data_IF_869439751737
#
_entry.id   IF_869439751737
#
_cell.length_a   1.000
_cell.length_b   1.000
_cell.length_c   1.000
_cell.angle_alpha   90.00
_cell.angle_beta   90.00
_cell.angle_gamma   90.00
#
_symmetry.space_group_name_H-M   'P 1'
#
loop_
_entity.id
_entity.type
_entity.pdbx_description
1 polymer ?
#
# COMPACT_ATOMS: atom_id res chain seq x y z
N UNK A 1 10.93 -26.64 -37.31
CA UNK A 1 11.35 -25.64 -36.02
C UNK A 1 12.67 -25.55 -36.66
N UNK A 2 13.12 -24.08 -37.09
CA UNK A 2 14.20 -24.16 -37.51
C UNK A 2 15.05 -23.94 -36.16
N UNK A 3 15.89 -23.89 -36.30
CA UNK A 3 16.99 -23.45 -35.20
C UNK A 3 17.49 -22.48 -34.47
N UNK A 4 16.85 -21.42 -35.27
CA UNK A 4 16.51 -20.26 -34.79
C UNK A 4 15.24 -20.00 -33.96
N UNK A 5 14.77 -20.38 -34.47
CA UNK A 5 13.18 -21.13 -33.45
C UNK A 5 13.83 -21.59 -32.11
N UNK A 6 14.17 -22.78 -31.80
CA UNK A 6 14.77 -23.55 -31.09
C UNK A 6 15.70 -22.80 -30.12
N UNK A 7 16.89 -22.01 -30.60
CA UNK A 7 17.32 -20.68 -29.69
C UNK A 7 16.53 -19.70 -28.99
N UNK A 8 15.67 -19.08 -30.08
CA UNK A 8 14.47 -18.04 -29.36
C UNK A 8 13.72 -18.83 -28.27
N UNK A 9 13.24 -20.19 -28.15
CA UNK A 9 12.20 -21.10 -27.01
C UNK A 9 13.59 -21.04 -26.18
N UNK A 10 14.42 -21.68 -26.23
CA UNK A 10 15.73 -21.71 -25.43
C UNK A 10 15.99 -20.89 -24.49
N UNK A 11 15.90 -19.65 -25.46
CA UNK A 11 16.49 -18.36 -24.47
C UNK A 11 15.65 -17.72 -23.77
N UNK A 12 14.55 -17.63 -24.40
CA UNK A 12 13.34 -17.57 -23.59
C UNK A 12 12.92 -18.32 -22.60
N UNK A 13 13.14 -19.50 -22.51
CA UNK A 13 12.69 -20.24 -20.92
C UNK A 13 14.46 -20.22 -20.06
N UNK A 14 15.19 -19.92 -20.88
CA UNK A 14 16.39 -19.60 -19.75
C UNK A 14 15.98 -18.46 -19.28
N UNK A 15 15.69 -16.94 -19.34
CA UNK A 15 15.35 -15.94 -19.42
C UNK A 15 13.91 -16.34 -18.23
N UNK A 16 13.00 -16.65 -18.88
CA UNK A 16 11.95 -17.34 -17.71
C UNK A 16 12.16 -17.84 -16.58
N UNK A 17 13.13 -18.57 -16.32
CA UNK A 17 13.69 -19.25 -14.78
C UNK A 17 14.52 -18.46 -14.48
N UNK A 18 15.05 -17.88 -14.72
CA UNK A 18 16.06 -16.76 -13.53
C UNK A 18 15.26 -15.40 -12.85
N UNK A 19 14.13 -15.49 -13.18
CA UNK A 19 13.34 -14.55 -12.31
C UNK A 19 13.29 -14.93 -11.30
N UNK A 20 13.74 -14.62 -9.77
CA UNK A 20 13.50 -15.04 -8.58
C UNK A 20 11.88 -14.57 -7.95
N UNK A 21 10.84 -15.87 -8.58
CA UNK A 21 9.67 -15.50 -7.69
C UNK A 21 9.91 -15.88 -6.73
N UNK A 22 9.25 -14.59 -5.70
CA UNK A 22 8.93 -14.85 -4.44
C UNK A 22 7.94 -15.93 -3.88
N UNK A 23 8.41 -16.84 -2.81
CA UNK A 23 7.49 -17.91 -2.55
C UNK A 23 6.50 -17.23 -1.80
N UNK A 24 5.21 -18.20 -1.54
CA UNK A 24 4.33 -17.71 -0.33
C UNK A 24 4.74 -17.70 0.78
N UNK A 25 6.01 -18.28 1.46
CA UNK A 25 6.57 -17.91 2.83
C UNK A 25 6.93 -16.27 2.83
N UNK A 26 7.48 -15.45 1.81
CA UNK A 26 7.69 -14.48 1.69
C UNK A 26 6.24 -13.75 2.22
N UNK A 27 5.40 -13.88 1.07
CA UNK A 27 4.09 -12.88 2.15
C UNK A 27 4.00 -13.08 3.53
N UNK A 28 4.12 -14.64 3.87
CA UNK A 28 3.94 -15.10 4.93
C UNK A 28 4.50 -13.60 6.09
N UNK A 29 5.91 -14.24 5.64
CA UNK A 29 7.02 -13.45 6.57
C UNK A 29 6.89 -10.88 6.21
N UNK A 30 5.87 -11.05 5.24
CA UNK A 30 5.58 -9.60 5.58
C UNK A 30 4.67 -9.31 5.86
N UNK A 31 3.52 -10.32 6.07
CA UNK A 31 2.59 -10.55 6.85
C UNK A 31 2.77 -10.42 8.47
N UNK A 32 3.76 -11.24 8.84
CA UNK A 32 4.08 -11.03 9.90
C UNK A 32 4.80 -10.00 10.44
N UNK A 33 5.74 -9.48 9.40
CA UNK A 33 6.59 -8.04 9.90
C UNK A 33 5.14 -6.95 10.10
N UNK A 34 4.10 -6.88 9.37
CA UNK A 34 3.02 -5.93 9.29
C UNK A 34 2.50 -6.13 10.74
N UNK A 35 2.37 -7.32 11.38
CA UNK A 35 1.75 -7.44 12.55
C UNK A 35 2.07 -7.37 13.66
N UNK A 36 3.43 -7.64 13.19
CA UNK A 36 4.66 -7.20 14.78
C UNK A 36 4.77 -5.67 14.42
N UNK A 37 4.97 -4.86 13.34
CA UNK A 37 4.75 -3.50 13.54
C UNK A 37 3.31 -2.70 13.93
N UNK A 38 2.06 -3.53 13.73
CA UNK A 38 0.94 -3.56 14.49
C UNK A 38 0.98 -3.52 16.10
N UNK A 39 1.69 -4.71 16.53
CA UNK A 39 1.80 -4.70 18.44
C UNK A 39 2.44 -3.83 18.35
N UNK A 40 3.86 -3.40 18.01
CA UNK A 40 4.31 -2.25 17.92
C UNK A 40 3.46 -0.98 18.51
N UNK A 41 2.74 -0.46 17.98
CA UNK A 41 1.77 0.61 17.98
C UNK A 41 1.04 0.97 19.37
N UNK A 42 0.57 -0.12 20.18
CA UNK A 42 0.37 0.05 21.19
C UNK A 42 1.30 0.07 22.31
N UNK A 43 2.23 0.40 22.10
CA UNK A 43 3.16 1.20 23.27
C UNK A 43 3.82 2.94 23.38
N UNK A 44 4.02 3.09 24.38
CA UNK A 44 3.93 4.00 25.04
C UNK A 44 4.46 5.53 24.44
N UNK A 45 4.97 5.35 23.47
CA UNK A 45 6.01 6.02 22.29
C UNK A 45 4.87 6.63 21.23
N UNK A 46 3.83 6.44 21.42
CA UNK A 46 2.43 6.73 20.46
C UNK A 46 1.62 7.81 20.62
N UNK A 47 1.38 8.99 20.62
CA UNK A 47 0.30 9.86 20.63
C UNK A 47 -1.07 9.09 20.62
N UNK A 48 -1.80 8.86 21.36
CA UNK A 48 -3.42 8.32 20.96
C UNK A 48 -3.74 9.62 20.10
N UNK A 49 -4.85 9.03 19.25
CA UNK A 49 -5.56 9.91 18.32
C UNK A 49 -5.98 9.02 17.25
N UNK A 50 -6.69 9.49 15.91
CA UNK A 50 -7.20 9.39 15.10
C UNK A 50 -5.99 8.78 13.82
N UNK A 51 -5.10 10.02 13.54
CA UNK A 51 -3.93 9.23 12.95
C UNK A 51 -3.42 7.95 13.04
N UNK A 52 -2.89 7.72 14.35
CA UNK A 52 -2.17 6.65 15.03
C UNK A 52 -3.57 5.35 14.96
N UNK A 53 -4.67 5.51 15.00
CA UNK A 53 -5.80 4.57 14.54
C UNK A 53 -5.83 4.05 12.91
N UNK A 54 -5.76 5.64 12.24
CA UNK A 54 -5.57 5.00 10.81
C UNK A 54 -4.42 4.38 10.70
N UNK A 55 -3.10 4.25 10.56
CA UNK A 55 -2.40 3.72 10.43
C UNK A 55 -2.17 2.51 10.80
N UNK A 56 -2.87 1.84 12.41
CA UNK A 56 -3.38 0.63 12.36
C UNK A 56 -4.18 -0.17 12.21
N UNK A 57 -4.95 0.40 11.44
CA UNK A 57 -6.41 -0.15 10.19
C UNK A 57 -5.52 -0.37 9.67
N UNK A 58 -4.65 0.93 8.73
CA UNK A 58 -3.70 0.52 7.01
C UNK A 58 -2.81 -0.74 7.60
N UNK A 59 -2.09 -1.15 8.79
CA UNK A 59 -1.02 -2.08 8.97
C UNK A 59 -1.94 -3.51 9.34
N UNK A 60 -3.39 -3.56 9.59
CA UNK A 60 -4.15 -4.58 9.76
C UNK A 60 -4.66 -4.99 8.18
N UNK A 61 -4.82 -4.08 7.18
CA UNK A 61 -5.36 -4.30 6.03
C UNK A 61 -3.95 -5.10 4.98
N UNK A 62 -2.85 -4.07 5.24
CA UNK A 62 -1.37 -5.00 4.83
C UNK A 62 -1.16 -6.19 5.25
N UNK A 63 -1.41 -6.12 6.63
CA UNK A 63 -0.91 -7.47 7.26
C UNK A 63 -2.21 -8.61 6.21
N UNK A 64 -3.35 -8.21 5.79
CA UNK A 64 -4.27 -9.56 5.76
C UNK A 64 -4.48 -9.54 4.39
N UNK A 65 -3.59 -8.23 3.32
CA UNK A 65 -3.23 -8.40 1.83
C UNK A 65 -1.72 -9.61 1.72
N UNK A 66 -0.93 -9.51 2.51
CA UNK A 66 0.10 -10.19 2.36
C UNK A 66 -0.36 -11.60 2.91
N UNK A 67 -1.12 -11.91 3.55
CA UNK A 67 -1.61 -13.34 4.02
C UNK A 67 -2.43 -13.31 2.84
N UNK A 68 -3.56 -13.06 2.33
CA UNK A 68 -4.30 -13.44 1.10
C UNK A 68 -3.35 -13.85 0.07
N UNK A 69 -2.61 -13.06 -0.22
CA UNK A 69 -1.45 -13.45 -0.94
C UNK A 69 -0.84 -14.51 -0.98
N UNK A 70 -0.45 -14.97 0.44
CA UNK A 70 0.46 -16.12 0.76
C UNK A 70 -0.18 -17.40 0.37
N UNK A 71 -2.01 -17.54 0.83
CA UNK A 71 -2.67 -18.58 0.76
C UNK A 71 -2.95 -18.97 -0.81
N UNK A 72 -2.83 -17.92 -1.49
CA UNK A 72 -3.44 -18.14 -2.84
C UNK A 72 -2.75 -19.34 -3.07
N UNK A 73 -1.86 -19.87 -2.90
CA UNK A 73 -0.80 -20.92 -3.68
C UNK A 73 -1.55 -22.44 -3.22
N UNK A 74 -2.27 -22.86 -2.03
CA UNK A 74 -2.96 -23.51 -1.22
C UNK A 74 -4.60 -23.28 -1.05
N UNK A 75 -5.12 -22.73 -1.76
CA UNK A 75 -6.42 -22.32 -1.25
C UNK A 75 -7.41 -21.44 -2.46
N UNK A 76 -6.70 -21.92 -3.93
CA UNK A 76 -7.07 -21.09 -5.15
C UNK A 76 -8.34 -20.97 -4.93
N UNK A 77 -8.71 -22.56 -5.03
CA UNK A 77 -10.00 -23.27 -5.43
C UNK A 77 -11.13 -23.50 -4.12
N UNK A 78 -10.43 -22.96 -3.40
CA UNK A 78 -11.37 -23.12 -2.00
C UNK A 78 -12.62 -21.77 -1.84
N UNK A 79 -13.96 -22.37 -1.93
CA UNK A 79 -14.43 -20.97 -1.79
C UNK A 79 -14.41 -20.04 -0.64
N UNK A 80 -14.28 -19.93 0.85
CA UNK A 80 -13.66 -18.79 1.83
C UNK A 80 -12.13 -18.50 0.87
N UNK A 81 -11.99 -18.52 0.18
CA UNK A 81 -10.65 -17.95 -0.42
C UNK A 81 -10.96 -16.54 -1.67
N UNK A 82 -12.18 -17.12 -1.94
CA UNK A 82 -12.88 -15.78 -2.68
C UNK A 82 -13.37 -14.62 -1.65
N UNK A 83 -14.31 -15.36 -0.87
CA UNK A 83 -14.55 -14.24 0.58
C UNK A 83 -13.65 -13.63 0.90
N UNK A 84 -11.75 -14.10 0.91
CA UNK A 84 -10.89 -13.12 1.75
C UNK A 84 -10.41 -12.65 0.77
N UNK A 85 -10.18 -12.80 -0.76
CA UNK A 85 -9.72 -11.95 -1.83
C UNK A 85 -11.05 -10.59 -2.21
N UNK A 86 -12.07 -10.72 -1.81
CA UNK A 86 -13.31 -9.57 -2.07
C UNK A 86 -12.74 -8.79 -0.97
N UNK A 87 -12.43 -9.31 0.82
CA UNK A 87 -11.89 -8.30 1.64
C UNK A 87 -10.98 -7.61 1.40
N UNK A 88 -9.85 -8.56 0.81
CA UNK A 88 -9.01 -7.81 0.46
C UNK A 88 -8.48 -6.26 -0.28
N UNK A 89 -9.45 -6.49 -1.21
CA UNK A 89 -10.24 -5.71 -2.35
C UNK A 89 -10.55 -4.10 -1.93
N UNK A 90 -11.79 -5.03 -0.79
CA UNK A 90 -12.22 -3.90 0.04
C UNK A 90 -11.63 -2.78 0.65
N UNK A 91 -10.73 -3.63 1.45
CA UNK A 91 -9.75 -3.10 2.52
C UNK A 91 -9.09 -1.85 1.86
N UNK A 92 -8.68 -2.18 0.29
CA UNK A 92 -7.35 -1.39 -0.16
C UNK A 92 -8.28 -0.15 -0.70
N UNK A 93 -9.96 -0.35 -0.69
CA UNK A 93 -10.87 0.05 -1.84
C UNK A 93 -11.27 1.49 -0.78
N UNK A 94 -11.21 1.40 0.65
CA UNK A 94 -11.84 1.74 1.86
C UNK A 94 -10.82 2.71 2.80
N UNK A 95 -9.51 1.35 3.07
CA UNK A 95 -8.42 2.35 3.64
C UNK A 95 -7.56 3.51 2.93
N UNK A 96 -6.91 3.08 1.35
CA UNK A 96 -6.36 3.76 1.41
C UNK A 96 -6.31 5.10 0.81
N UNK A 97 -7.45 5.63 0.31
CA UNK A 97 -8.14 6.65 -0.16
C UNK A 97 -7.63 7.65 1.54
N UNK A 98 -7.92 7.12 2.57
CA UNK A 98 -7.52 7.94 3.57
C UNK A 98 -5.98 8.49 3.88
N UNK A 99 -5.44 8.08 3.10
CA UNK A 99 -3.74 8.43 3.54
C UNK A 99 -3.80 10.11 2.87
N UNK A 100 -4.30 10.86 2.19
CA UNK A 100 -4.64 12.22 1.91
C UNK A 100 -5.11 12.51 3.22
N UNK A 101 -5.71 12.10 3.94
CA UNK A 101 -6.69 12.98 5.22
C UNK A 101 -5.57 13.09 6.24
N UNK A 102 -4.66 11.76 6.23
CA UNK A 102 -3.62 10.97 6.75
C UNK A 102 -2.38 12.31 6.46
N UNK A 103 -2.46 12.49 5.53
CA UNK A 103 -1.51 13.78 5.35
C UNK A 103 -2.03 15.07 6.15
N UNK A 104 -3.42 15.34 6.04
CA UNK A 104 -3.43 16.63 6.89
C UNK A 104 -3.43 16.69 8.34
N UNK A 105 -3.24 15.54 8.82
CA UNK A 105 -3.32 15.31 10.32
C UNK A 105 -1.17 15.37 10.55
N UNK A 106 -0.60 15.42 9.40
CA UNK A 106 0.44 15.52 9.62
C UNK A 106 1.01 16.44 10.61
N UNK A 107 1.94 16.51 11.15
CA UNK A 107 2.52 17.76 12.31
C UNK A 107 2.92 18.17 11.67
N UNK A 108 2.64 20.27 11.87
CA UNK A 108 2.74 21.15 10.85
C UNK A 108 2.48 22.38 11.25
N UNK A 109 2.53 23.08 10.25
CA UNK A 109 1.93 24.35 11.22
C UNK A 109 0.19 24.47 11.09
N UNK A 110 -0.35 25.29 10.82
CA UNK A 110 -2.14 25.22 10.51
C UNK A 110 -2.12 25.17 9.22
N UNK A 111 -2.66 24.01 8.37
CA UNK A 111 -2.97 23.96 7.36
C UNK A 111 -3.97 24.97 7.18
N UNK A 112 -4.60 25.93 6.43
CA UNK A 112 -4.95 26.76 5.96
C UNK A 112 -6.41 26.06 5.86
N UNK A 113 -7.62 26.54 5.85
CA UNK A 113 -9.28 26.16 6.14
C UNK A 113 -9.01 25.20 4.35
N UNK A 114 -8.51 25.87 3.43
CA UNK A 114 -8.66 25.74 2.01
C UNK A 114 -8.33 24.25 1.59
N UNK A 115 -7.41 24.11 2.56
CA UNK A 115 -6.61 22.24 2.00
C UNK A 115 -8.39 21.37 3.15
N UNK A 116 -8.18 21.54 4.04
CA UNK A 116 -9.24 20.90 4.38
C UNK A 116 -10.72 21.14 3.63
N UNK A 117 -10.70 22.20 2.88
CA UNK A 117 -12.31 22.31 2.09
C UNK A 117 -11.64 21.44 0.35
N UNK A 118 -10.61 21.36 0.22
CA UNK A 118 -10.45 20.69 -0.87
C UNK A 118 -9.71 18.91 -0.78
N UNK A 119 -9.23 18.71 0.38
CA UNK A 119 -9.02 17.20 0.28
C UNK A 119 -10.12 16.81 0.95
N UNK A 120 -11.17 16.80 2.03
CA UNK A 120 -12.04 16.34 2.06
C UNK A 120 -12.92 15.81 1.11
N UNK A 121 -13.43 16.58 -0.07
CA UNK A 121 -14.69 15.89 -0.45
C UNK A 121 -13.60 15.33 -1.60
N UNK A 122 -12.22 15.70 -2.41
CA UNK A 122 -11.51 15.02 -2.45
C UNK A 122 -11.38 13.36 -2.32
N UNK A 123 -10.79 13.02 -0.90
CA UNK A 123 -11.02 11.99 -0.26
C UNK A 123 -12.46 10.89 -0.18
N UNK A 124 -13.31 11.60 0.25
CA UNK A 124 -14.83 10.86 -0.39
C UNK A 124 -14.70 10.79 -1.65
N UNK A 125 -14.52 11.48 -2.72
CA UNK A 125 -14.80 11.25 -4.12
C UNK A 125 -14.07 10.00 -4.52
N UNK A 126 -12.83 9.92 -3.68
CA UNK A 126 -11.62 8.70 -4.04
C UNK A 126 -12.18 7.35 -3.59
N UNK A 127 -12.85 7.68 -2.34
CA UNK A 127 -13.50 6.30 -1.90
C UNK A 127 -14.85 6.06 -2.23
N UNK A 128 -15.81 7.46 -2.66
CA UNK A 128 -16.77 6.38 -3.73
C UNK A 128 -16.38 6.01 -4.64
N UNK A 129 -15.43 6.11 -5.55
CA UNK A 129 -14.82 6.10 -6.74
C UNK A 129 -14.40 4.42 -6.55
N UNK A 130 -13.21 4.52 -5.64
CA UNK A 130 -12.82 2.85 -5.11
C UNK A 130 -13.65 2.04 -4.49
N UNK A 131 -15.11 2.28 -3.94
CA UNK A 131 -15.58 1.40 -3.72
C UNK A 131 -16.60 0.94 -4.95
N UNK A 132 -17.02 2.02 -5.48
CA UNK A 132 -18.27 1.36 -7.17
C UNK A 132 -16.55 0.29 -7.52
N UNK A 133 -15.93 0.49 -8.44
CA UNK A 133 -14.92 -0.48 -9.24
C UNK A 133 -14.00 -1.28 -8.62
N UNK A 134 -13.84 -1.70 -6.83
CA UNK A 134 -13.26 -2.17 -6.61
C UNK A 134 -13.64 -3.15 -5.90
N UNK A 135 -15.49 -3.03 -5.35
CA UNK A 135 -16.16 -3.77 -4.58
C UNK A 135 -17.01 -4.09 -5.33
N UNK A 136 -18.03 -3.51 -5.59
CA UNK A 136 -19.19 -3.32 -6.65
C UNK A 136 -18.87 -3.66 -7.67
N UNK A 137 -18.26 -3.67 -9.19
CA UNK A 137 -17.87 -3.50 -9.73
C UNK A 137 -16.97 -4.79 -9.91
N UNK A 138 -16.09 -5.93 -8.72
CA UNK A 138 -15.50 -6.38 -8.88
C UNK A 138 -15.85 -8.07 -9.26
N UNK A 139 -14.88 -8.22 -9.98
CA UNK A 139 -15.17 -10.01 -10.58
C UNK A 139 -13.79 -10.61 -10.66
N UNK A 140 -13.85 -11.48 -10.05
CA UNK A 140 -12.66 -12.15 -9.76
C UNK A 140 -12.31 -13.18 -10.50
N UNK A 141 -11.26 -13.51 -11.02
CA UNK A 141 -10.79 -14.72 -11.91
C UNK A 141 -8.84 -15.05 -11.21
N UNK A 142 -9.23 -16.39 -11.44
CA UNK A 142 -7.23 -17.05 -10.95
C UNK A 142 -6.24 -16.47 -11.99
N UNK A 143 -5.29 -15.95 -11.18
CA UNK A 143 -4.14 -15.98 -12.58
C UNK A 143 -2.73 -16.04 -11.90
N UNK A 144 -1.67 -16.39 -12.18
CA UNK A 144 -0.47 -16.69 -11.61
C UNK A 144 0.97 -17.74 -12.56
N UNK A 145 0.66 -16.93 -14.06
CA UNK A 145 1.54 -17.19 -14.80
C UNK A 145 2.97 -15.96 -14.29
N UNK A 146 3.80 -16.90 -13.56
CA UNK A 146 4.85 -16.19 -13.01
C UNK A 146 5.15 -15.36 -11.73
N UNK A 147 4.02 -15.76 -10.67
CA UNK A 147 4.20 -14.69 -9.51
C UNK A 147 3.14 -15.96 -8.67
N UNK A 148 3.48 -15.75 -7.60
CA UNK A 148 1.98 -16.54 -6.37
C UNK A 148 0.88 -16.59 -7.13
N UNK A 149 0.27 -17.87 -7.03
CA UNK A 149 -0.83 -18.05 -7.81
C UNK A 149 -2.04 -17.58 -6.64
N UNK A 150 -3.36 -16.81 -7.73
CA UNK A 150 -3.90 -15.73 -6.29
C UNK A 150 -5.66 -15.48 -7.49
N UNK A 151 -6.38 -14.63 -6.75
CA UNK A 151 -7.58 -14.28 -7.33
C UNK A 151 -7.40 -12.67 -7.36
N UNK A 152 -7.35 -12.30 -9.04
CA UNK A 152 -7.51 -11.16 -9.91
C UNK A 152 -8.55 -10.43 -10.48
N UNK A 153 -8.41 -9.15 -10.07
CA UNK A 153 -9.81 -8.54 -10.69
C UNK A 153 -9.56 -9.16 -12.88
N UNK A 154 -10.59 -9.25 -13.02
CA UNK A 154 -10.67 -9.19 -14.62
C UNK A 154 -10.82 -8.03 -15.27
N UNK A 155 -11.12 -6.96 -14.44
CA UNK A 155 -10.79 -5.35 -14.85
C UNK A 155 -9.74 -4.67 -14.50
N UNK A 156 -7.72 -5.35 -14.83
CA UNK A 156 -6.74 -4.37 -14.87
C UNK A 156 -6.91 -3.09 -14.58
N UNK A 157 -7.26 -2.11 -14.24
CA UNK A 157 -7.23 -0.75 -13.99
C UNK A 157 -6.21 -0.25 -13.41
N UNK A 158 -5.08 1.06 -13.58
CA UNK A 158 -4.67 1.19 -12.61
C UNK A 158 -5.14 2.10 -11.43
N UNK A 159 -4.91 2.07 -9.80
CA UNK A 159 -5.86 2.37 -9.18
C UNK A 159 -6.14 3.66 -8.72
N UNK A 160 -7.25 4.30 -9.33
CA UNK A 160 -6.62 5.86 -9.38
C UNK A 160 -7.53 6.49 -8.50
N UNK A 161 -7.81 5.37 -7.85
CA UNK A 161 -8.68 6.37 -5.90
C UNK A 161 -6.73 6.41 -5.19
N UNK A 162 -6.30 5.53 -5.32
CA UNK A 162 -5.07 5.35 -4.34
C UNK A 162 -3.86 5.98 -5.03
N UNK A 163 -3.83 6.20 -6.49
CA UNK A 163 -2.97 7.37 -6.91
C UNK A 163 -3.38 8.73 -6.75
N UNK A 164 -4.63 8.66 -7.12
CA UNK A 164 -4.67 10.18 -6.66
C UNK A 164 -4.64 10.36 -4.58
N UNK A 165 -5.06 9.92 -4.05
CA UNK A 165 -4.89 10.07 -2.61
C UNK A 165 -3.43 10.34 -2.17
N UNK A 166 -2.72 9.30 -3.09
CA UNK A 166 -0.61 9.18 -2.76
C UNK A 166 -0.52 10.88 -3.23
N UNK A 167 -0.52 11.46 -4.43
CA UNK A 167 -0.63 12.50 -4.39
C UNK A 167 -0.71 13.46 -3.80
N UNK A 168 -1.99 13.51 -3.29
CA UNK A 168 -2.15 14.41 -2.30
C UNK A 168 -1.03 14.77 -1.09
N UNK A 169 -1.21 13.33 -0.26
CA UNK A 169 -0.59 12.57 0.55
C UNK A 169 0.93 13.35 0.69
N UNK A 170 1.68 13.49 -0.87
CA UNK A 170 3.16 13.80 -1.37
C UNK A 170 3.00 14.67 -0.88
N UNK A 171 2.05 15.84 -1.72
CA UNK A 171 1.94 17.34 -1.21
C UNK A 171 1.77 17.87 -0.41
N UNK A 172 0.86 17.01 0.55
CA UNK A 172 0.33 17.25 2.34
C UNK A 172 2.08 17.34 3.03
N UNK A 173 3.09 15.78 2.83
CA UNK A 173 4.14 16.02 2.92
C UNK A 173 5.32 16.31 2.87
N UNK A 174 4.95 17.03 1.67
CA UNK A 174 6.31 17.90 1.26
C UNK A 174 6.14 19.26 2.08
N UNK A 175 5.05 19.36 2.20
CA UNK A 175 4.60 20.52 2.70
C UNK A 175 5.44 20.99 4.52
N UNK A 176 5.13 19.30 5.25
CA UNK A 176 5.37 19.09 6.20
C UNK A 176 7.08 19.14 6.19
N UNK A 177 7.42 18.34 5.16
CA UNK A 177 9.01 18.52 5.23
C UNK A 177 9.81 19.99 5.00
N UNK A 178 9.18 20.56 4.49
CA UNK A 178 9.32 22.03 3.79
C UNK A 178 9.84 22.73 5.37
N UNK A 179 8.62 23.06 6.13
CA UNK A 179 8.55 23.64 7.20
C UNK A 179 9.20 22.89 8.57
N UNK A 180 9.00 21.65 8.82
CA UNK A 180 9.39 20.90 9.99
C UNK A 180 10.92 20.46 9.92
N UNK A 181 11.61 20.46 8.48
CA UNK A 181 12.84 19.30 8.37
C UNK A 181 12.82 17.89 8.13
N UNK A 182 11.71 17.57 8.17
CA UNK A 182 11.49 15.98 8.71
C UNK A 182 10.85 15.45 6.79
N UNK A 183 11.70 14.73 6.53
CA UNK A 183 11.71 14.11 4.76
C UNK A 183 10.63 12.93 5.44
N UNK A 184 10.61 12.64 6.17
CA UNK A 184 10.35 10.73 5.80
C UNK A 184 8.85 10.34 5.32
N UNK A 185 8.30 11.09 5.77
CA UNK A 185 6.89 10.51 5.46
C UNK A 185 6.65 11.24 3.74
N UNK A 186 7.10 11.86 3.65
CA UNK A 186 7.13 12.18 2.06
C UNK A 186 8.10 11.49 0.80
N UNK A 187 9.40 11.08 1.33
CA UNK A 187 10.02 9.98 1.00
C UNK A 187 10.01 8.86 0.89
N UNK A 188 8.93 8.29 2.28
CA UNK A 188 8.21 6.78 2.37
C UNK A 188 6.64 7.01 1.21
N UNK A 189 6.17 7.86 0.90
CA UNK A 189 5.04 7.90 0.21
C UNK A 189 5.58 7.80 -1.69
N UNK A 190 6.84 8.68 -2.06
CA UNK A 190 7.09 8.68 -3.00
C UNK A 190 8.24 7.37 -3.45
N UNK A 191 8.78 6.59 -2.98
CA UNK A 191 9.17 5.53 -3.25
C UNK A 191 8.03 4.51 -3.31
N UNK A 192 7.32 4.41 -2.61
CA UNK A 192 5.66 3.76 -2.81
C UNK A 192 5.34 3.92 -4.08
N UNK A 193 4.91 5.08 -4.26
CA UNK A 193 4.75 5.58 -5.86
C UNK A 193 5.29 5.36 -6.65
N UNK A 194 6.45 5.49 -6.68
CA UNK A 194 7.49 4.84 -7.81
C UNK A 194 7.96 3.32 -8.09
N UNK A 195 7.79 2.42 -6.59
CA UNK A 195 8.42 1.39 -6.96
C UNK A 195 6.72 0.68 -7.48
N UNK A 196 5.66 0.95 -6.90
CA UNK A 196 4.73 0.44 -7.57
C UNK A 196 4.47 0.72 -9.21
N UNK A 197 4.34 1.96 -9.48
CA UNK A 197 4.53 2.64 -11.16
C UNK A 197 5.45 2.13 -11.49
N UNK A 198 6.67 1.96 -11.51
CA UNK A 198 7.80 1.73 -12.46
C UNK A 198 8.04 0.09 -12.53
N UNK A 199 7.29 -0.95 -11.54
CA UNK A 199 7.26 -2.33 -11.15
C UNK A 199 5.99 -2.87 -12.04
N UNK A 200 5.41 -2.11 -12.57
CA UNK A 200 3.67 -2.36 -12.42
C UNK A 200 3.84 -3.12 -14.21
N UNK A 201 3.34 -4.42 -13.90
CA UNK A 201 3.13 -5.36 -14.69
C UNK A 201 4.45 -6.35 -15.08
N UNK A 202 5.29 -6.77 -14.30
CA UNK A 202 6.17 -7.04 -13.93
C UNK A 202 6.43 -8.36 -12.75
N UNK A 203 7.11 -8.81 -13.05
CA UNK A 203 7.02 -10.70 -12.50
C UNK A 203 7.44 -10.11 -10.76
N UNK A 204 8.09 -9.10 -10.51
CA UNK A 204 8.59 -8.20 -9.71
C UNK A 204 7.62 -7.00 -8.93
N UNK A 205 6.48 -7.13 -9.12
CA UNK A 205 5.41 -6.06 -8.86
C UNK A 205 4.91 -6.24 -7.15
N UNK A 206 4.63 -7.30 -7.04
CA UNK A 206 4.34 -7.69 -5.79
C UNK A 206 5.11 -8.03 -4.71
N UNK A 207 6.25 -8.68 -5.13
CA UNK A 207 7.43 -8.66 -3.68
C UNK A 207 8.21 -7.22 -3.58
N UNK A 208 8.27 -6.27 -4.89
CA UNK A 208 9.14 -4.99 -4.68
C UNK A 208 7.62 -4.07 -3.84
N UNK A 209 6.25 -4.16 -4.16
CA UNK A 209 5.48 -4.00 -3.87
C UNK A 209 5.63 -4.28 -1.60
N UNK A 210 4.89 -4.79 -1.78
CA UNK A 210 5.20 -5.42 -0.52
C UNK A 210 6.50 -4.73 0.44
N UNK A 211 7.52 -4.92 -0.02
CA UNK A 211 8.48 -4.53 0.11
C UNK A 211 8.17 -3.00 0.60
N UNK A 212 7.69 -2.17 -0.66
CA UNK A 212 7.87 -0.82 -0.30
C UNK A 212 6.71 -0.24 0.28
N UNK A 213 6.21 -1.26 0.63
CA UNK A 213 4.79 -1.09 1.79
C UNK A 213 5.03 -1.00 3.30
N UNK A 214 6.22 -2.01 3.72
CA UNK A 214 6.64 -1.95 4.58
C UNK A 214 7.90 -0.75 5.13
N UNK A 215 8.88 -0.39 4.33
CA UNK A 215 9.19 0.66 4.16
C UNK A 215 8.48 2.06 4.31
N UNK A 216 7.55 2.20 3.50
CA UNK A 216 6.42 3.17 3.68
C UNK A 216 5.85 3.35 5.21
N UNK A 217 5.23 2.18 5.73
CA UNK A 217 4.52 1.98 6.87
C UNK A 217 5.83 2.13 8.20
N UNK A 218 6.93 2.11 8.03
CA UNK A 218 8.39 2.12 8.72
C UNK A 218 8.16 3.93 8.94
N UNK A 219 8.31 4.60 8.20
CA UNK A 219 8.67 6.14 8.03
C UNK A 219 7.34 6.45 8.31
N UNK A 220 6.36 6.20 8.29
CA UNK A 220 4.89 6.67 8.77
C UNK A 220 4.91 6.20 10.29
N UNK A 221 4.84 5.18 10.94
CA UNK A 221 4.97 5.09 12.24
C UNK A 221 6.22 5.94 12.81
N UNK A 222 7.59 5.95 12.34
CA UNK A 222 8.44 6.99 12.49
C UNK A 222 7.87 8.40 12.83
N UNK A 223 7.29 8.77 11.93
CA UNK A 223 6.39 10.24 11.76
C UNK A 223 5.61 10.31 13.12
N UNK A 224 5.08 9.24 13.25
CA UNK A 224 4.06 9.40 14.31
C UNK A 224 4.39 9.36 15.54
N UNK A 225 5.32 8.28 15.79
CA UNK A 225 6.18 8.35 16.79
C UNK A 225 7.20 10.13 17.80
N UNK A 226 7.20 10.55 16.81
CA UNK A 226 7.85 11.98 17.01
C UNK A 226 6.78 13.09 16.81
N UNK A 227 5.42 12.35 16.57
CA UNK A 227 4.09 13.88 16.79
C UNK A 227 4.57 14.29 18.01
N UNK A 228 4.54 13.70 19.36
CA UNK A 228 4.90 14.54 20.92
C UNK A 228 5.57 15.39 20.68
N UNK A 229 7.25 15.02 20.33
CA UNK A 229 7.73 16.44 19.90
C UNK A 229 7.62 17.54 19.23
N UNK A 230 6.97 17.60 18.27
CA UNK A 230 6.54 18.74 16.85
C UNK A 230 5.33 19.08 17.24
N UNK A 231 4.65 18.73 18.53
CA UNK A 231 3.26 19.49 19.45
C UNK A 231 4.03 20.48 20.34
N UNK A 232 5.01 19.77 20.61
CA UNK A 232 5.85 20.88 22.29
C UNK A 232 6.67 22.30 21.44
N UNK A 233 7.06 22.09 20.57
CA UNK A 233 8.15 22.94 19.72
C UNK A 233 6.84 23.56 18.95
N UNK A 234 5.58 23.72 18.79
CA UNK A 234 4.91 24.22 17.93
C UNK A 234 4.13 25.47 18.97
N UNK A 235 4.14 25.37 20.54
CA UNK A 235 3.21 25.98 21.51
C UNK A 235 4.85 26.76 22.22
N UNK A 236 6.07 27.09 21.91
CA UNK A 236 6.82 27.64 21.80
C UNK A 236 7.57 29.26 21.44
N UNK A 237 6.93 28.83 20.30
CA UNK A 237 6.87 30.10 18.93
C UNK A 237 5.89 30.83 18.76
#
# INVERSE_FOLDING_TARGET
>A
MSAEEYISAALHRLIKRKEPELSSDGFFLFAALHMLMLALTFGARFAPGWPLAFLRVLLLSLATDNTVVALGAVSLEAPWYELLTRLRYALHALVLPGLSLYGLALPGPQKPAIWRAVVWPLALGCLLYGAWHEIVELVLQPAGAGQVPRLVSTQPGPPWATVVGNLVFLVLSGACWYRRGWPWAFVGGLVILLVNGALAGSALALPAGALAELQFLLLLLWTESRRPFFTQHALSR
#
